data_IF_690046208174
#
_entry.id   IF_690046208174
#
_cell.length_a   1.000
_cell.length_b   1.000
_cell.length_c   1.000
_cell.angle_alpha   90.00
_cell.angle_beta   90.00
_cell.angle_gamma   90.00
#
_symmetry.space_group_name_H-M   'P 1'
#
loop_
_entity.id
_entity.type
_entity.pdbx_description
1 polymer ?
#
# COMPACT_ATOMS: atom_id res chain seq x y z
N UNK A 1 28.82 -41.15 -10.43
CA UNK A 1 27.98 -40.53 -10.52
C UNK A 1 28.26 -39.81 -9.19
N UNK A 2 29.47 -38.33 -9.44
CA UNK A 2 29.72 -37.39 -8.19
C UNK A 2 28.24 -36.73 -8.04
N UNK A 3 27.51 -36.48 -6.44
CA UNK A 3 26.51 -35.75 -6.11
C UNK A 3 26.90 -34.57 -6.59
N UNK A 4 26.33 -33.64 -7.88
CA UNK A 4 26.37 -32.22 -7.84
C UNK A 4 25.94 -31.38 -6.60
N UNK A 5 26.99 -30.89 -6.08
CA UNK A 5 26.86 -30.21 -5.18
C UNK A 5 25.92 -28.89 -5.90
N UNK A 6 24.63 -29.22 -5.84
CA UNK A 6 23.38 -27.83 -6.33
C UNK A 6 23.70 -26.84 -5.65
N UNK A 7 24.51 -25.98 -6.03
CA UNK A 7 24.92 -24.57 -5.61
C UNK A 7 23.41 -23.93 -5.60
N UNK A 8 22.70 -24.01 -4.30
CA UNK A 8 21.42 -23.05 -4.10
C UNK A 8 22.46 -21.82 -4.18
N UNK A 9 21.73 -21.09 -4.58
CA UNK A 9 22.40 -19.53 -4.85
C UNK A 9 21.73 -18.95 -3.30
N UNK A 10 22.89 -18.82 -2.75
CA UNK A 10 22.74 -18.38 -1.40
C UNK A 10 23.26 -16.61 -1.19
N UNK A 11 22.49 -15.98 -1.42
CA UNK A 11 22.59 -14.68 -1.23
C UNK A 11 22.50 -14.48 0.24
N UNK A 12 23.33 -13.77 1.09
CA UNK A 12 23.21 -13.32 2.61
C UNK A 12 22.30 -11.92 2.58
N UNK A 13 20.86 -12.07 2.60
CA UNK A 13 19.93 -11.02 2.32
C UNK A 13 19.55 -10.57 4.28
N UNK A 14 20.50 -9.32 4.26
CA UNK A 14 20.28 -8.90 5.50
C UNK A 14 18.66 -8.59 5.70
N UNK A 15 17.91 -9.33 7.29
CA UNK A 15 17.02 -9.48 7.28
C UNK A 15 15.99 -8.07 7.99
N UNK A 16 17.10 -7.16 8.02
CA UNK A 16 16.52 -5.54 7.63
C UNK A 16 17.21 -4.59 6.35
N UNK A 17 16.53 -4.77 5.08
CA UNK A 17 16.85 -4.75 3.93
C UNK A 17 16.23 -2.75 4.03
N UNK A 18 15.65 -2.42 4.67
CA UNK A 18 15.28 -0.49 4.93
C UNK A 18 16.01 -0.54 6.68
N UNK A 19 17.30 -1.08 7.01
CA UNK A 19 18.04 -0.50 7.79
C UNK A 19 19.39 1.02 7.03
N UNK A 20 18.85 1.84 7.41
CA UNK A 20 19.50 2.99 7.22
C UNK A 20 21.23 2.70 7.40
N UNK A 21 22.14 3.88 6.96
CA UNK A 21 23.07 3.26 6.62
C UNK A 21 24.07 4.27 8.22
N UNK A 22 24.86 3.14 8.89
CA UNK A 22 25.35 3.80 10.01
C UNK A 22 26.80 4.54 9.56
N UNK A 23 27.21 5.25 9.92
CA UNK A 23 28.05 6.40 9.29
C UNK A 23 29.32 6.22 10.00
N UNK A 24 29.57 7.06 11.28
CA UNK A 24 29.80 7.88 12.29
C UNK A 24 29.61 6.63 14.26
N UNK A 25 30.43 5.98 14.91
CA UNK A 25 29.64 5.32 15.98
C UNK A 25 28.17 4.49 15.82
N UNK A 26 27.75 4.11 14.97
CA UNK A 26 26.86 2.83 14.43
C UNK A 26 25.14 4.00 14.31
N UNK A 27 25.63 5.74 14.43
CA UNK A 27 24.22 6.35 14.30
C UNK A 27 24.38 6.70 12.59
N UNK A 28 23.13 6.80 12.20
CA UNK A 28 23.12 7.47 10.55
C UNK A 28 22.97 8.86 11.02
N UNK A 29 23.44 8.94 9.41
CA UNK A 29 23.39 10.69 9.11
C UNK A 29 22.72 11.61 9.84
N UNK A 30 20.92 10.74 9.70
CA UNK A 30 20.11 11.45 10.16
C UNK A 30 20.25 12.04 11.61
N UNK A 31 20.82 11.06 12.28
CA UNK A 31 20.51 11.08 13.63
C UNK A 31 21.44 12.38 14.61
N UNK A 32 22.99 12.17 13.59
CA UNK A 32 23.91 12.40 13.68
C UNK A 32 23.24 14.08 13.61
N UNK A 33 22.78 14.39 12.49
CA UNK A 33 22.36 15.88 12.18
C UNK A 33 21.34 16.69 13.83
N UNK A 34 20.72 15.62 13.61
CA UNK A 34 19.52 16.04 14.83
C UNK A 34 20.53 16.10 16.01
N UNK A 35 21.34 15.47 16.50
CA UNK A 35 22.06 16.00 17.64
C UNK A 35 23.02 16.95 17.49
N UNK A 36 24.00 17.35 16.60
CA UNK A 36 24.43 18.17 16.02
C UNK A 36 23.22 19.81 16.22
N UNK A 37 22.01 19.59 15.58
CA UNK A 37 21.93 20.73 15.40
C UNK A 37 20.95 20.92 17.21
N UNK A 38 21.05 19.87 17.82
CA UNK A 38 20.02 20.55 19.08
C UNK A 38 21.69 20.84 20.30
N UNK A 39 22.66 20.05 19.55
CA UNK A 39 23.77 20.81 20.58
C UNK A 39 24.44 22.42 20.33
N UNK A 40 24.10 22.63 18.75
CA UNK A 40 24.25 24.03 18.36
C UNK A 40 23.08 24.96 19.33
N UNK A 41 21.80 24.35 18.75
CA UNK A 41 20.89 25.11 19.79
C UNK A 41 21.11 25.18 21.45
N UNK A 42 21.37 24.34 21.75
CA UNK A 42 21.94 24.08 23.71
C UNK A 42 22.67 25.15 23.88
N UNK A 43 24.07 25.40 22.69
CA UNK A 43 25.38 25.66 22.90
C UNK A 43 24.52 27.54 23.00
N UNK A 44 23.87 27.60 21.90
CA UNK A 44 22.99 28.75 21.70
C UNK A 44 22.58 29.70 22.63
N UNK A 45 21.89 28.77 23.43
CA UNK A 45 21.26 29.25 24.90
C UNK A 45 22.33 29.45 25.94
N UNK A 46 23.10 28.20 25.98
CA UNK A 46 23.89 28.87 26.74
C UNK A 46 24.97 30.05 26.51
N UNK A 47 25.11 30.09 25.67
CA UNK A 47 25.86 31.32 25.65
C UNK A 47 25.09 33.17 25.57
N UNK A 48 23.72 32.79 24.76
CA UNK A 48 22.69 33.75 25.27
C UNK A 48 22.78 34.47 26.53
N UNK A 49 22.50 33.52 27.49
CA UNK A 49 21.57 33.35 29.00
C UNK A 49 22.52 32.63 30.12
N UNK A 50 23.35 31.92 29.66
CA UNK A 50 24.15 31.63 30.38
C UNK A 50 24.96 32.54 31.89
N UNK A 51 25.32 33.88 31.62
CA UNK A 51 25.63 34.70 32.41
C UNK A 51 24.73 35.38 33.07
N UNK A 52 23.46 35.59 32.64
CA UNK A 52 22.20 35.64 33.26
C UNK A 52 21.73 34.89 33.91
N UNK A 53 21.47 33.64 33.79
CA UNK A 53 20.65 32.72 34.79
C UNK A 53 22.14 31.65 35.63
N UNK A 54 21.47 31.53 36.76
CA UNK A 54 22.60 30.31 37.92
C UNK A 54 22.63 29.11 36.98
N UNK A 55 23.53 28.63 36.99
CA UNK A 55 23.91 27.59 36.43
C UNK A 55 23.09 26.34 36.64
N UNK A 56 22.52 25.85 37.95
CA UNK A 56 21.36 25.15 37.93
C UNK A 56 20.04 25.13 37.29
N UNK A 57 19.61 26.48 37.00
CA UNK A 57 18.88 26.53 36.12
C UNK A 57 19.22 27.04 35.01
N UNK A 58 19.87 26.76 34.48
CA UNK A 58 20.33 26.40 33.24
C UNK A 58 20.42 25.06 32.76
N UNK A 59 21.12 23.94 33.82
CA UNK A 59 21.07 22.65 33.48
C UNK A 59 19.82 21.89 33.68
N UNK A 60 18.44 22.21 34.71
CA UNK A 60 17.47 22.23 34.47
C UNK A 60 16.52 22.70 33.14
N UNK A 61 17.06 23.69 32.04
CA UNK A 61 16.56 23.59 31.18
C UNK A 61 17.01 22.77 29.82
N UNK A 62 18.30 22.79 29.94
CA UNK A 62 19.31 22.22 28.85
C UNK A 62 18.66 20.71 28.49
N UNK A 63 18.73 20.00 30.47
CA UNK A 63 18.36 18.33 30.52
C UNK A 63 16.95 17.97 29.37
N UNK A 64 16.45 18.65 30.13
CA UNK A 64 15.00 17.77 28.98
C UNK A 64 15.32 18.20 27.62
N UNK A 65 15.23 19.55 27.04
CA UNK A 65 15.98 19.79 25.38
C UNK A 65 16.88 18.39 25.20
N UNK A 66 18.12 18.43 25.87
CA UNK A 66 18.90 16.79 25.19
C UNK A 66 18.02 15.77 25.44
N UNK A 67 17.26 15.06 26.32
CA UNK A 67 16.31 14.46 26.33
C UNK A 67 15.11 14.32 25.54
N UNK A 68 14.71 15.21 24.88
CA UNK A 68 13.96 15.25 23.81
C UNK A 68 14.55 14.73 22.78
N UNK A 69 16.12 15.74 22.26
CA UNK A 69 16.84 15.57 21.17
C UNK A 69 17.45 13.84 21.05
N UNK A 70 17.51 13.18 21.92
CA UNK A 70 17.68 12.38 22.35
C UNK A 70 16.44 11.40 21.82
N UNK A 71 15.86 11.19 22.15
CA UNK A 71 14.24 10.87 22.00
C UNK A 71 14.05 10.67 20.24
N UNK A 72 14.13 11.79 20.09
CA UNK A 72 14.12 12.34 18.84
C UNK A 72 15.02 11.34 17.09
N UNK A 73 16.21 11.72 17.93
CA UNK A 73 17.09 11.01 17.00
C UNK A 73 16.77 9.33 16.98
N UNK A 74 17.21 8.68 18.29
CA UNK A 74 17.18 7.26 18.69
C UNK A 74 15.70 6.57 18.65
N UNK A 75 14.40 7.21 19.28
CA UNK A 75 13.37 6.90 19.67
C UNK A 75 12.78 6.66 18.04
N UNK A 76 11.84 4.92 17.96
CA UNK A 76 10.98 4.53 17.14
C UNK A 76 9.60 4.37 17.78
N UNK A 77 8.97 4.65 16.76
CA UNK A 77 7.65 4.04 17.22
C UNK A 77 6.84 3.66 16.14
N UNK A 78 6.12 2.52 16.13
CA UNK A 78 5.52 1.74 14.76
C UNK A 78 6.45 1.66 13.94
N UNK A 79 7.52 1.33 13.76
CA UNK A 79 8.61 1.08 12.82
C UNK A 79 9.15 2.58 12.45
N UNK A 80 8.14 3.88 12.92
CA UNK A 80 9.00 5.10 11.86
C UNK A 80 10.13 5.67 13.38
N UNK A 81 10.71 6.35 12.82
CA UNK A 81 11.68 7.32 13.51
C UNK A 81 10.51 8.23 14.19
N UNK A 82 11.29 9.11 15.41
CA UNK A 82 10.36 9.24 16.32
C UNK A 82 9.87 11.37 15.58
N UNK A 83 10.81 11.40 14.75
CA UNK A 83 11.13 12.94 14.24
C UNK A 83 9.56 12.86 12.96
N UNK A 84 10.31 11.73 11.85
CA UNK A 84 8.98 11.47 10.97
C UNK A 84 7.86 10.99 11.87
N UNK A 85 7.52 10.54 13.23
CA UNK A 85 6.12 10.63 13.67
C UNK A 85 5.78 12.00 14.26
N UNK A 86 6.17 12.66 14.84
CA UNK A 86 6.16 13.63 15.06
C UNK A 86 5.62 14.49 14.17
N UNK A 87 6.54 14.69 12.99
CA UNK A 87 5.81 15.57 11.64
C UNK A 87 5.04 15.12 11.11
N UNK A 88 4.26 13.68 11.03
CA UNK A 88 3.10 13.11 11.20
C UNK A 88 2.02 13.87 11.53
N UNK A 89 2.44 13.52 12.79
CA UNK A 89 1.29 14.54 13.96
C UNK A 89 0.92 15.45 13.81
N UNK A 90 2.32 16.55 13.52
CA UNK A 90 2.00 18.02 13.35
C UNK A 90 1.36 18.11 11.68
N UNK A 91 1.54 17.14 11.25
CA UNK A 91 0.56 17.78 9.79
C UNK A 91 -0.48 17.21 10.11
N UNK A 92 -0.90 16.26 10.71
CA UNK A 92 -2.41 15.43 10.90
C UNK A 92 -3.32 16.15 11.85
N UNK A 93 -2.44 17.37 13.10
CA UNK A 93 -3.11 18.01 13.87
C UNK A 93 -3.31 19.27 13.02
N UNK A 94 -2.30 19.63 12.41
CA UNK A 94 -2.74 21.00 10.94
C UNK A 94 -3.48 20.90 9.82
N UNK A 95 -3.73 19.73 9.76
CA UNK A 95 -4.61 19.18 8.45
C UNK A 95 -5.80 19.32 8.43
N UNK A 96 -6.79 19.64 7.73
CA UNK A 96 -8.32 20.31 7.51
C UNK A 96 -8.75 18.96 7.95
N UNK A 97 -9.89 18.68 9.27
CA UNK A 97 -10.47 17.39 9.20
C UNK A 97 -11.89 16.90 8.82
N UNK A 98 -11.67 17.92 7.68
CA UNK A 98 -13.12 18.05 7.23
C UNK A 98 -12.92 18.69 5.66
N UNK A 99 -13.24 17.51 4.62
CA UNK A 99 -12.81 17.52 3.16
C UNK A 99 -14.49 17.35 2.45
N UNK A 100 -14.62 18.07 1.51
CA UNK A 100 -15.80 18.11 0.72
C UNK A 100 -15.52 17.05 -0.82
N UNK A 101 -16.00 16.47 -1.05
CA UNK A 101 -15.73 15.82 -2.21
C UNK A 101 -16.41 17.02 -3.37
N UNK A 102 -15.75 17.32 -4.11
CA UNK A 102 -15.63 18.43 -5.58
C UNK A 102 -14.63 18.06 -6.64
N UNK A 103 -15.51 18.08 -7.67
CA UNK A 103 -15.01 17.23 -9.17
C UNK A 103 -13.92 18.51 -9.48
N UNK A 104 -14.29 19.80 -10.05
CA UNK A 104 -13.68 21.30 -10.22
C UNK A 104 -13.05 22.23 -9.55
N UNK A 105 -13.91 21.91 -7.66
CA UNK A 105 -13.93 23.30 -6.43
C UNK A 105 -15.00 23.50 -6.64
N UNK A 106 -14.87 23.99 -5.53
CA UNK A 106 -16.60 24.54 -4.97
C UNK A 106 -17.15 25.26 -5.24
N UNK A 107 -18.49 25.21 -6.28
CA UNK A 107 -19.34 25.37 -6.64
C UNK A 107 -19.89 27.23 -5.66
N UNK A 108 -19.82 28.91 -6.99
CA UNK A 108 -19.63 29.72 -6.41
C UNK A 108 -20.97 29.86 -5.85
N UNK A 109 -21.96 29.24 -6.53
CA UNK A 109 -23.73 29.23 -5.78
C UNK A 109 -24.26 28.07 -5.48
N UNK A 110 -25.07 28.14 -4.56
CA UNK A 110 -26.18 26.71 -4.60
C UNK A 110 -26.63 26.84 -5.90
N UNK A 111 -27.15 25.77 -6.16
CA UNK A 111 -28.29 25.08 -7.14
C UNK A 111 -30.18 26.27 -6.94
N UNK A 112 -29.86 26.45 -7.80
CA UNK A 112 -31.28 27.54 -7.24
C UNK A 112 -32.41 26.39 -6.40
N UNK A 113 -32.82 25.17 -6.79
CA UNK A 113 -33.24 24.12 -5.90
C UNK A 113 -33.26 23.93 -4.77
N UNK A 114 -31.85 24.25 -4.22
CA UNK A 114 -31.44 24.39 -2.86
C UNK A 114 -32.08 24.63 -2.12
N UNK A 115 -32.42 24.19 -0.51
CA UNK A 115 -32.80 25.13 0.21
C UNK A 115 -32.27 25.91 1.22
N UNK A 116 -32.79 27.75 0.73
CA UNK A 116 -32.17 28.88 1.46
C UNK A 116 -31.81 28.26 3.33
N UNK A 117 -30.46 28.11 3.40
CA UNK A 117 -29.54 27.66 4.39
C UNK A 117 -29.19 29.10 4.83
N UNK A 118 -29.16 29.66 5.82
CA UNK A 118 -28.63 31.00 6.29
C UNK A 118 -27.24 30.02 6.77
N UNK A 119 -26.35 31.23 5.95
CA UNK A 119 -24.68 30.25 5.94
C UNK A 119 -24.20 31.71 7.12
N UNK A 120 -23.81 31.27 8.26
CA UNK A 120 -23.34 31.47 9.06
C UNK A 120 -21.78 32.62 8.56
N UNK A 121 -22.01 34.00 9.07
CA UNK A 121 -21.12 34.62 8.83
C UNK A 121 -19.94 34.51 9.15
N UNK A 122 -19.66 33.47 10.32
CA UNK A 122 -18.61 32.80 10.36
C UNK A 122 -18.12 31.38 9.98
N UNK A 123 -19.02 30.92 8.70
CA UNK A 123 -18.64 29.32 9.07
C UNK A 123 -16.67 29.45 7.98
N UNK A 124 -15.89 28.50 8.83
CA UNK A 124 -15.06 28.33 8.17
C UNK A 124 -15.39 27.58 6.49
N UNK A 125 -14.51 27.80 5.76
CA UNK A 125 -14.84 26.91 4.76
C UNK A 125 -13.96 25.61 4.04
N UNK A 126 -15.00 24.39 4.13
CA UNK A 126 -14.06 23.12 3.84
C UNK A 126 -13.38 23.39 2.41
N UNK A 127 -12.07 23.14 2.82
CA UNK A 127 -11.58 22.33 1.55
C UNK A 127 -12.18 21.82 0.72
N UNK A 128 -11.54 21.26 -0.19
CA UNK A 128 -11.88 20.22 -1.56
C UNK A 128 -10.95 18.95 -1.30
N UNK A 129 -12.29 18.10 -0.95
CA UNK A 129 -11.21 16.77 -1.09
C UNK A 129 -10.12 16.33 -2.18
N UNK A 130 -9.26 16.40 -1.71
CA UNK A 130 -8.27 15.83 -3.19
C UNK A 130 -7.81 14.81 -3.52
N UNK A 131 -8.34 13.51 -4.22
CA UNK A 131 -7.99 12.24 -4.18
C UNK A 131 -6.58 11.53 -4.52
N UNK A 132 -6.04 10.91 -4.32
CA UNK A 132 -4.67 10.49 -5.43
C UNK A 132 -5.02 10.06 -6.63
N UNK A 133 -6.23 9.49 -6.92
CA UNK A 133 -6.49 8.86 -7.84
C UNK A 133 -7.91 10.03 -8.56
N UNK A 134 -7.64 10.00 -9.75
CA UNK A 134 -9.01 11.46 -10.36
C UNK A 134 -9.99 10.48 -11.19
N UNK A 135 -9.08 9.60 -12.16
CA UNK A 135 -9.80 8.72 -12.80
C UNK A 135 -9.65 7.18 -13.32
N UNK A 136 -10.20 6.58 -13.90
CA UNK A 136 -9.83 4.93 -14.17
C UNK A 136 -10.41 5.09 -15.65
N UNK A 137 -9.62 4.84 -16.90
CA UNK A 137 -9.91 4.61 -18.42
C UNK A 137 -10.01 3.12 -17.94
N UNK A 138 -11.54 2.92 -19.22
CA UNK A 138 -11.47 1.19 -19.63
C UNK A 138 -10.41 0.59 -19.91
N UNK A 139 -9.47 1.27 -20.38
CA UNK A 139 -8.36 0.54 -20.34
C UNK A 139 -7.44 0.21 -19.27
N UNK A 140 -7.76 0.48 -18.02
CA UNK A 140 -7.37 0.22 -17.03
C UNK A 140 -6.06 1.35 -16.30
N UNK A 141 -6.01 2.69 -17.15
CA UNK A 141 -5.17 3.68 -16.85
C UNK A 141 -5.95 4.39 -15.87
N UNK A 142 -5.38 4.78 -14.60
CA UNK A 142 -5.39 5.49 -13.45
C UNK A 142 -4.77 6.70 -13.23
N UNK A 143 -5.44 7.55 -13.26
CA UNK A 143 -5.04 8.89 -13.14
C UNK A 143 -4.72 9.71 -12.21
N UNK A 144 -3.62 9.79 -11.59
CA UNK A 144 -3.01 10.22 -10.63
C UNK A 144 -2.78 11.45 -10.77
N UNK A 145 -2.81 12.28 -11.90
CA UNK A 145 -2.63 13.67 -11.77
C UNK A 145 -1.35 13.77 -12.83
N UNK A 146 -0.17 13.91 -11.85
CA UNK A 146 1.48 14.01 -12.38
C UNK A 146 2.13 12.94 -12.65
N UNK A 147 1.05 11.97 -13.06
CA UNK A 147 1.80 10.62 -13.56
C UNK A 147 0.52 9.60 -13.98
N UNK A 148 0.58 8.95 -15.02
CA UNK A 148 -0.38 7.92 -14.81
C UNK A 148 0.24 6.42 -14.31
N UNK A 149 -0.35 5.56 -14.02
CA UNK A 149 -0.58 4.38 -13.31
C UNK A 149 -1.32 3.42 -14.31
N UNK A 150 -0.58 1.79 -13.98
CA UNK A 150 -1.29 0.88 -14.64
C UNK A 150 -0.92 0.10 -13.85
N UNK A 151 -1.69 -1.16 -13.77
CA UNK A 151 -1.48 -2.12 -12.25
C UNK A 151 -1.69 -3.57 -12.91
N UNK A 152 -0.71 -3.98 -13.22
CA UNK A 152 -0.53 -5.98 -13.40
C UNK A 152 -0.74 -6.82 -12.40
N UNK A 153 -1.87 -7.51 -12.30
CA UNK A 153 -2.07 -8.57 -11.07
C UNK A 153 -0.80 -10.24 -11.82
N UNK A 154 0.00 -10.32 -11.31
CA UNK A 154 0.49 -12.15 -10.96
C UNK A 154 0.30 -12.70 -9.83
N UNK A 155 0.24 -14.18 -10.49
CA UNK A 155 0.24 -14.79 -9.45
C UNK A 155 1.75 -15.08 -8.90
N UNK A 156 2.20 -16.00 -7.67
CA UNK A 156 3.19 -15.95 -7.04
C UNK A 156 4.08 -17.30 -7.60
N UNK A 157 5.40 -17.54 -8.03
CA UNK A 157 5.96 -18.83 -8.25
C UNK A 157 6.83 -19.30 -7.33
N UNK A 158 6.41 -20.82 -6.60
CA UNK A 158 7.09 -21.64 -5.69
C UNK A 158 8.57 -21.63 -6.10
N UNK A 159 9.48 -21.14 -6.13
CA UNK A 159 11.22 -21.16 -6.65
C UNK A 159 11.61 -22.80 -5.39
N UNK A 160 11.16 -22.36 -4.55
CA UNK A 160 12.09 -23.18 -3.58
C UNK A 160 11.84 -24.92 -4.01
N UNK A 161 10.72 -25.48 -5.15
CA UNK A 161 10.61 -26.62 -5.71
C UNK A 161 11.30 -27.05 -7.17
N UNK A 162 12.11 -25.55 -7.30
CA UNK A 162 12.58 -25.73 -8.54
C UNK A 162 14.38 -26.16 -8.76
N UNK A 163 14.69 -26.53 -9.37
CA UNK A 163 16.34 -27.53 -9.10
C UNK A 163 17.20 -26.50 -8.86
N UNK A 164 18.82 -26.33 -8.67
CA UNK A 164 19.45 -25.22 -8.57
C UNK A 164 19.76 -24.10 -9.81
N UNK A 165 20.01 -24.78 -10.62
CA UNK A 165 19.77 -24.27 -12.16
C UNK A 165 18.60 -23.36 -12.54
N UNK A 166 17.46 -24.02 -12.55
CA UNK A 166 16.37 -23.43 -12.76
C UNK A 166 16.03 -22.33 -11.74
N UNK A 167 16.63 -22.30 -10.63
CA UNK A 167 16.25 -21.00 -9.37
C UNK A 167 17.23 -20.47 -9.90
N UNK A 168 18.66 -20.45 -10.34
CA UNK A 168 19.33 -19.41 -10.66
C UNK A 168 19.15 -18.63 -11.91
N UNK A 169 18.46 -19.25 -13.13
CA UNK A 169 17.93 -18.57 -14.04
C UNK A 169 16.66 -18.07 -14.19
N UNK A 170 15.72 -18.11 -13.12
CA UNK A 170 14.78 -17.83 -12.55
C UNK A 170 15.42 -16.16 -11.44
N UNK A 171 16.13 -16.31 -10.78
CA UNK A 171 16.89 -15.08 -10.05
C UNK A 171 17.63 -14.34 -11.41
N UNK A 172 17.82 -15.11 -12.15
CA UNK A 172 18.75 -14.14 -13.01
C UNK A 172 17.78 -13.47 -14.42
N UNK A 173 16.82 -13.60 -14.44
CA UNK A 173 15.68 -13.15 -15.49
C UNK A 173 15.23 -12.00 -14.29
N UNK A 174 14.48 -12.35 -13.66
CA UNK A 174 14.35 -11.34 -12.43
C UNK A 174 15.09 -10.21 -12.44
N UNK A 175 16.35 -10.18 -12.49
CA UNK A 175 17.19 -9.29 -12.18
C UNK A 175 17.57 -8.50 -13.04
N UNK A 176 17.29 -9.40 -14.65
CA UNK A 176 16.79 -8.52 -15.85
C UNK A 176 15.86 -7.56 -16.23
N UNK A 177 14.90 -8.22 -16.06
CA UNK A 177 13.38 -7.36 -15.69
C UNK A 177 13.77 -5.95 -14.59
N UNK A 178 14.58 -5.94 -13.63
CA UNK A 178 14.93 -5.35 -12.76
C UNK A 178 15.54 -4.07 -12.98
N UNK A 179 17.01 -4.10 -14.00
CA UNK A 179 17.84 -3.43 -14.54
C UNK A 179 17.31 -2.72 -16.10
N UNK A 180 15.88 -3.81 -16.38
CA UNK A 180 15.00 -2.73 -17.64
C UNK A 180 14.20 -2.17 -16.67
N UNK A 181 13.89 -1.86 -16.07
CA UNK A 181 13.16 -0.58 -15.34
C UNK A 181 13.57 1.16 -15.54
N UNK A 182 12.68 1.51 -16.34
CA UNK A 182 13.04 2.98 -16.48
C UNK A 182 11.94 3.83 -15.75
N UNK A 183 11.64 3.54 -14.86
CA UNK A 183 10.86 3.96 -14.05
C UNK A 183 10.38 3.71 -13.01
N UNK A 184 9.67 4.13 -11.77
CA UNK A 184 9.57 3.63 -10.76
C UNK A 184 8.13 2.62 -11.14
N UNK A 185 8.63 1.01 -10.02
CA UNK A 185 7.73 0.13 -10.22
C UNK A 185 7.09 -0.39 -8.80
N UNK A 186 6.19 -0.49 -8.20
CA UNK A 186 5.59 -0.51 -7.14
C UNK A 186 5.49 -2.32 -7.35
N UNK A 187 5.69 -2.98 -6.21
CA UNK A 187 5.04 -4.71 -5.78
C UNK A 187 4.29 -4.43 -4.53
N UNK A 188 2.98 -4.40 -5.21
CA UNK A 188 2.46 -5.07 -3.71
C UNK A 188 1.95 -6.11 -3.48
N UNK A 189 2.10 -6.61 -2.71
CA UNK A 189 1.98 -8.34 -1.63
C UNK A 189 0.75 -7.87 -0.63
N UNK A 190 -0.94 -7.87 -1.24
CA UNK A 190 -1.83 -7.91 -0.17
C UNK A 190 -1.96 -9.46 0.34
N UNK A 191 -2.40 -10.04 1.66
CA UNK A 191 -2.97 -10.97 2.26
C UNK A 191 -4.08 -10.43 2.80
N UNK A 192 -5.53 -11.39 2.58
CA UNK A 192 -6.60 -11.03 3.15
C UNK A 192 -6.78 -12.51 3.99
N UNK A 193 -7.98 -12.14 4.75
CA UNK A 193 -8.05 -13.50 5.41
C UNK A 193 -9.12 -14.36 4.54
N UNK A 194 -9.30 -15.68 4.09
CA UNK A 194 -10.28 -16.46 3.07
C UNK A 194 -11.40 -16.57 4.18
N UNK A 195 -12.41 -15.90 4.09
CA UNK A 195 -13.80 -15.94 4.18
C UNK A 195 -14.32 -17.26 4.01
N UNK A 196 -14.11 -18.28 4.57
CA UNK A 196 -14.97 -20.04 4.45
C UNK A 196 -16.05 -20.17 5.10
N UNK A 197 -16.38 -19.32 6.12
CA UNK A 197 -17.34 -19.59 6.72
C UNK A 197 -18.68 -19.34 5.75
N UNK A 198 -19.08 -18.04 5.44
CA UNK A 198 -19.65 -17.34 4.00
C UNK A 198 -19.76 -18.71 2.96
N UNK A 199 -18.74 -19.75 2.65
CA UNK A 199 -18.53 -20.92 1.99
C UNK A 199 -19.29 -22.04 2.43
N UNK A 200 -18.81 -22.19 3.42
CA UNK A 200 -19.23 -23.47 4.39
C UNK A 200 -21.13 -23.26 4.37
N UNK A 201 -21.29 -22.24 4.68
CA UNK A 201 -22.88 -21.89 5.08
C UNK A 201 -23.75 -22.45 3.48
N UNK A 202 -23.17 -21.42 2.51
CA UNK A 202 -23.80 -21.70 1.40
C UNK A 202 -23.66 -23.45 1.16
N UNK A 203 -22.62 -24.11 1.01
CA UNK A 203 -22.45 -25.57 0.77
C UNK A 203 -24.09 -26.25 1.94
N UNK A 204 -23.88 -26.04 2.96
CA UNK A 204 -24.98 -26.20 3.67
C UNK A 204 -26.29 -25.90 3.26
N UNK A 205 -26.84 -24.76 2.97
CA UNK A 205 -27.49 -24.49 2.34
C UNK A 205 -27.97 -25.13 1.03
N UNK A 206 -26.94 -25.50 0.35
CA UNK A 206 -27.54 -26.60 -0.78
C UNK A 206 -27.54 -27.55 -0.51
N UNK A 207 -26.83 -28.08 0.50
CA UNK A 207 -27.01 -29.40 0.61
C UNK A 207 -28.65 -29.86 1.23
N UNK A 208 -28.86 -29.43 1.56
CA UNK A 208 -30.78 -29.26 1.81
C UNK A 208 -31.60 -29.57 -0.12
N UNK A 209 -31.18 -29.08 -0.52
CA UNK A 209 -31.84 -29.18 -2.34
C UNK A 209 -31.36 -30.30 -2.91
N UNK A 210 -30.07 -31.07 -2.19
CA UNK A 210 -29.73 -32.58 -3.12
C UNK A 210 -30.73 -34.00 -2.27
N UNK A 211 -31.47 -33.89 -3.62
CA UNK A 211 -32.06 -35.24 -3.66
C UNK A 211 -31.54 -36.55 -3.41
N UNK A 212 -30.13 -36.44 -3.47
CA UNK A 212 -29.24 -37.69 -2.87
C UNK A 212 -28.91 -37.90 -1.36
N UNK A 213 -29.63 -38.23 -0.76
CA UNK A 213 -28.77 -38.51 0.69
C UNK A 213 -27.34 -38.64 0.77
N UNK A 214 -26.24 -39.50 0.20
CA UNK A 214 -25.29 -39.79 0.41
C UNK A 214 -24.00 -38.68 0.10
N UNK A 215 -24.59 -37.59 -1.24
CA UNK A 215 -24.17 -36.16 -1.59
C UNK A 215 -24.92 -35.03 -0.81
N UNK A 216 -25.75 -35.02 -0.27
CA UNK A 216 -26.05 -34.10 0.59
C UNK A 216 -25.25 -34.55 2.31
N UNK A 217 -25.17 -35.65 2.82
CA UNK A 217 -24.24 -36.03 3.48
C UNK A 217 -22.69 -35.49 3.37
N UNK A 218 -22.17 -36.05 2.44
CA UNK A 218 -21.09 -35.53 1.81
C UNK A 218 -20.59 -33.83 1.70
N UNK A 219 -21.46 -33.25 1.29
CA UNK A 219 -21.78 -31.51 1.41
C UNK A 219 -21.89 -31.20 2.94
N UNK A 220 -22.35 -31.72 3.63
CA UNK A 220 -22.04 -31.10 4.72
C UNK A 220 -21.00 -31.29 5.99
N UNK A 221 -20.32 -32.71 5.32
CA UNK A 221 -19.11 -33.08 6.37
C UNK A 221 -17.77 -32.13 5.44
N UNK A 222 -17.98 -31.58 4.36
CA UNK A 222 -17.60 -30.64 3.29
C UNK A 222 -17.51 -29.59 4.58
N UNK A 223 -18.30 -28.80 4.76
CA UNK A 223 -19.24 -27.35 5.25
C UNK A 223 -18.77 -27.71 6.48
N UNK A 224 -18.82 -28.50 7.59
CA UNK A 224 -17.79 -28.82 8.61
C UNK A 224 -16.14 -28.78 8.58
N UNK A 225 -15.78 -29.39 7.54
CA UNK A 225 -14.16 -29.17 7.28
C UNK A 225 -13.65 -27.94 7.07
N UNK A 226 -14.53 -27.25 6.16
CA UNK A 226 -14.19 -26.14 5.88
C UNK A 226 -14.22 -24.92 7.06
N UNK A 227 -15.41 -24.89 7.98
CA UNK A 227 -15.16 -24.45 9.27
C UNK A 227 -14.29 -24.54 9.89
N UNK A 228 -13.70 -25.95 10.45
CA UNK A 228 -12.72 -26.63 11.11
C UNK A 228 -11.60 -25.91 10.54
N UNK A 229 -11.15 -25.87 9.05
CA UNK A 229 -10.17 -25.18 8.41
C UNK A 229 -10.11 -23.66 8.54
N UNK A 230 -11.32 -23.27 8.68
CA UNK A 230 -11.12 -21.21 8.86
C UNK A 230 -10.55 -21.14 10.60
N UNK A 231 -11.43 -22.04 11.14
CA UNK A 231 -11.00 -21.86 12.67
C UNK A 231 -9.54 -22.35 13.37
N UNK A 232 -9.03 -23.63 12.49
CA UNK A 232 -7.41 -23.70 12.64
C UNK A 232 -6.47 -23.19 12.36
N UNK A 233 -6.80 -22.87 10.82
CA UNK A 233 -5.30 -22.27 10.19
C UNK A 233 -5.47 -21.05 9.47
N UNK A 234 -6.09 -20.35 9.66
CA UNK A 234 -6.37 -18.96 9.31
C UNK A 234 -5.94 -18.78 8.27
N UNK A 235 -6.89 -19.48 6.96
CA UNK A 235 -5.68 -19.55 5.34
C UNK A 235 -6.11 -18.33 4.80
N UNK A 236 -4.46 -17.42 4.35
CA UNK A 236 -4.56 -16.43 3.70
C UNK A 236 -4.85 -16.38 1.94
N UNK A 237 -5.36 -15.88 1.68
CA UNK A 237 -5.34 -15.45 0.37
C UNK A 237 -4.44 -14.55 -0.19
N UNK A 238 -3.55 -14.19 -1.32
CA UNK A 238 -2.40 -13.46 -1.32
C UNK A 238 -2.76 -12.99 -2.81
N UNK A 239 -2.82 -11.25 -3.20
CA UNK A 239 -2.34 -11.01 -4.59
C UNK A 239 -1.39 -10.48 -4.40
N UNK A 240 -1.02 -10.56 -5.81
CA UNK A 240 0.28 -9.86 -6.17
C UNK A 240 -0.26 -8.68 -7.12
N UNK A 241 0.26 -7.71 -7.22
CA UNK A 241 -0.18 -6.40 -8.17
C UNK A 241 1.19 -5.84 -8.43
N UNK A 242 1.36 -5.35 -9.35
CA UNK A 242 2.63 -4.73 -9.98
C UNK A 242 2.26 -3.16 -10.21
N UNK A 243 2.82 -2.05 -9.67
CA UNK A 243 1.95 -1.02 -10.46
C UNK A 243 3.19 -0.02 -10.56
N UNK A 244 2.77 0.24 -12.52
CA UNK A 244 4.17 0.81 -13.25
C UNK A 244 3.48 2.20 -13.47
N UNK A 245 4.20 3.04 -13.43
CA UNK A 245 4.13 4.44 -13.55
C UNK A 245 4.96 4.91 -15.05
N UNK A 246 3.96 5.98 -15.56
CA UNK A 246 4.76 6.87 -16.55
C UNK A 246 4.68 8.42 -15.91
N UNK A 247 5.38 9.40 -16.70
CA UNK A 247 5.03 10.67 -15.98
C UNK A 247 5.28 10.97 -17.05
N UNK A 248 4.92 12.42 -17.59
CA UNK A 248 4.62 13.72 -18.45
C UNK A 248 3.13 13.98 -19.06
N UNK A 249 3.31 14.93 -19.94
CA UNK A 249 1.86 15.37 -20.63
C UNK A 249 1.58 14.51 -21.66
N UNK A 250 2.20 14.56 -22.71
CA UNK A 250 1.57 13.80 -24.08
C UNK A 250 2.06 12.13 -23.48
N UNK A 251 1.04 11.34 -24.56
CA UNK A 251 1.06 10.07 -24.42
C UNK A 251 1.71 9.13 -23.31
N UNK A 252 1.46 9.80 -22.45
CA UNK A 252 1.35 8.99 -20.76
C UNK A 252 1.05 7.43 -20.70
N UNK A 253 -0.64 7.64 -21.02
CA UNK A 253 -1.52 6.33 -21.27
C UNK A 253 -0.87 5.50 -21.99
N UNK A 254 -0.34 5.64 -23.24
CA UNK A 254 0.02 4.65 -23.81
C UNK A 254 1.44 4.04 -23.94
N UNK A 255 2.19 4.96 -23.22
CA UNK A 255 3.47 4.41 -22.51
C UNK A 255 3.08 3.94 -21.18
N UNK A 256 2.42 4.25 -20.11
CA UNK A 256 1.97 3.12 -19.19
C UNK A 256 1.98 2.24 -19.66
N UNK A 257 0.86 1.86 -20.57
CA UNK A 257 0.74 0.40 -20.58
C UNK A 257 1.35 -0.36 -21.65
N UNK A 258 2.08 0.25 -22.29
CA UNK A 258 3.65 -0.40 -23.15
C UNK A 258 4.39 -0.92 -21.82
N UNK A 259 4.27 -0.30 -20.50
CA UNK A 259 5.43 -0.59 -19.29
C UNK A 259 4.87 -1.63 -18.77
N UNK A 260 3.31 -1.63 -18.71
CA UNK A 260 2.65 -2.77 -17.99
C UNK A 260 2.49 -3.60 -18.39
N UNK A 261 2.58 -3.75 -19.85
CA UNK A 261 2.32 -5.07 -20.92
C UNK A 261 4.06 -5.62 -21.05
N UNK A 262 5.51 -4.91 -21.20
CA UNK A 262 6.66 -5.22 -20.42
C UNK A 262 6.82 -5.89 -19.48
N UNK A 263 6.26 -5.52 -18.46
CA UNK A 263 6.18 -6.10 -17.24
C UNK A 263 5.62 -6.85 -17.16
N UNK A 264 4.33 -7.46 -17.46
CA UNK A 264 3.34 -8.47 -17.52
C UNK A 264 4.43 -9.59 -18.18
N UNK A 265 4.94 -9.58 -19.68
CA UNK A 265 5.68 -10.12 -20.45
C UNK A 265 7.03 -10.63 -20.28
N UNK A 266 7.98 -9.74 -18.88
CA UNK A 266 8.79 -10.19 -18.24
C UNK A 266 8.89 -11.35 -17.08
N UNK A 267 8.06 -11.03 -16.62
CA UNK A 267 7.14 -11.88 -15.67
C UNK A 267 6.48 -12.86 -15.62
N UNK A 268 5.99 -12.91 -16.66
CA UNK A 268 5.19 -14.31 -17.79
C UNK A 268 6.39 -15.02 -17.85
N UNK A 269 7.45 -14.67 -18.27
CA UNK A 269 8.76 -15.36 -18.61
C UNK A 269 8.99 -15.82 -17.77
N UNK A 270 8.89 -15.72 -16.18
CA UNK A 270 9.71 -16.42 -14.84
C UNK A 270 8.26 -17.09 -14.06
N UNK A 271 7.73 -17.74 -15.45
CA UNK A 271 6.55 -18.45 -14.79
C UNK A 271 5.62 -17.83 -14.07
N UNK A 272 5.19 -16.70 -13.92
CA UNK A 272 4.07 -16.19 -13.24
C UNK A 272 2.88 -16.33 -14.16
N UNK A 273 1.80 -16.58 -13.52
CA UNK A 273 0.55 -15.80 -14.44
C UNK A 273 0.02 -14.16 -14.43
N UNK A 274 0.32 -13.36 -15.84
CA UNK A 274 0.07 -12.13 -15.43
C UNK A 274 -0.92 -11.69 -15.90
N UNK A 275 -1.44 -10.16 -15.92
CA UNK A 275 -2.38 -9.90 -16.83
C UNK A 275 -2.61 -8.05 -16.89
N UNK A 276 -1.99 -7.17 -17.72
CA UNK A 276 -2.52 -6.31 -17.48
C UNK A 276 -4.31 -6.24 -17.13
N UNK A 277 -4.64 -5.38 -16.05
CA UNK A 277 -5.91 -4.96 -15.51
C UNK A 277 -6.59 -4.12 -16.52
N UNK A 278 -7.75 -4.32 -16.83
CA UNK A 278 -8.21 -3.38 -17.59
C UNK A 278 -9.23 -2.44 -16.30
N UNK A 279 -10.22 -1.41 -16.89
CA UNK A 279 -10.69 -0.48 -16.25
C UNK A 279 -11.22 -0.98 -14.70
N UNK A 280 -12.00 -1.88 -14.97
CA UNK A 280 -13.12 -2.68 -14.10
C UNK A 280 -12.54 -3.61 -13.57
N UNK A 281 -11.03 -4.66 -13.31
CA UNK A 281 -10.37 -5.10 -12.98
C UNK A 281 -9.73 -3.94 -11.65
N UNK A 282 -9.05 -3.27 -12.89
CA UNK A 282 -8.44 -2.42 -11.64
C UNK A 282 -9.19 -1.83 -10.75
N UNK A 283 -10.81 -1.07 -10.90
CA UNK A 283 -11.41 -0.68 -10.26
C UNK A 283 -11.93 -1.39 -9.07
N UNK A 284 -11.85 -3.09 -9.38
CA UNK A 284 -12.07 -4.19 -8.08
C UNK A 284 -10.98 -4.25 -7.46
N UNK A 285 -9.73 -4.73 -7.43
CA UNK A 285 -8.32 -4.56 -6.83
C UNK A 285 -8.02 -2.96 -6.19
N UNK A 286 -8.70 -2.07 -6.35
CA UNK A 286 -8.22 -0.72 -5.61
C UNK A 286 -9.14 -0.85 -3.96
N UNK A 287 -10.83 -1.25 -4.98
CA UNK A 287 -11.77 -1.30 -4.00
C UNK A 287 -11.33 -2.20 -2.59
N UNK A 288 -11.10 -3.78 -2.80
CA UNK A 288 -10.24 -4.33 -2.29
C UNK A 288 -9.40 -3.95 -1.31
N UNK A 289 -8.47 -3.52 -1.80
CA UNK A 289 -7.17 -2.89 -1.53
C UNK A 289 -7.94 -1.50 0.05
N UNK A 290 -8.89 -0.91 -0.55
CA UNK A 290 -9.29 0.57 0.34
C UNK A 290 -10.35 -0.13 1.44
N UNK A 291 -11.07 -1.20 0.80
CA UNK A 291 -11.83 -1.94 2.67
C UNK A 291 -11.58 -3.66 2.10
N UNK A 292 -10.38 -3.99 3.18
CA UNK A 292 -10.24 -5.57 3.15
C UNK A 292 -11.08 -6.29 4.14
N UNK A 293 -12.32 -5.52 4.89
CA UNK A 293 -12.93 -5.95 5.52
C UNK A 293 -14.57 -6.46 5.23
N UNK A 294 -14.88 -5.65 3.80
CA UNK A 294 -15.52 -6.21 3.24
C UNK A 294 -14.84 -7.55 2.24
N UNK A 295 -16.11 -8.73 1.99
CA UNK A 295 -16.04 -9.41 0.95
C UNK A 295 -15.67 -9.10 -0.43
N UNK A 296 -14.71 -8.55 -0.98
CA UNK A 296 -14.99 -7.72 -2.14
C UNK A 296 -13.57 -8.98 -2.70
N UNK A 297 -14.80 -9.65 -4.41
CA UNK A 297 -14.23 -10.38 -4.99
C UNK A 297 -13.55 -9.72 -6.13
N UNK A 298 -12.21 -10.08 -6.55
CA UNK A 298 -11.08 -9.37 -7.35
C UNK A 298 -11.36 -9.82 -8.76
N UNK A 299 -12.24 -10.84 -8.83
CA UNK A 299 -12.31 -12.16 -10.25
C UNK A 299 -13.48 -11.28 -11.16
N UNK A 300 -14.07 -10.34 -10.42
CA UNK A 300 -15.42 -9.61 -11.15
C UNK A 300 -15.02 -8.08 -11.54
N UNK A 301 -15.05 -7.58 -12.83
CA UNK A 301 -14.99 -6.78 -13.02
C UNK A 301 -15.99 -5.85 -12.47
N UNK A 302 -15.72 -4.28 -11.93
CA UNK A 302 -16.61 -3.22 -11.68
C UNK A 302 -17.23 -2.25 -12.42
N UNK A 303 -18.07 -1.71 -12.31
CA UNK A 303 -18.36 -0.30 -12.77
C UNK A 303 -17.27 0.43 -12.69
N UNK A 304 -16.96 1.24 -13.72
CA UNK A 304 -16.22 2.35 -13.40
C UNK A 304 -17.18 3.43 -12.45
N UNK A 305 -16.41 4.39 -11.59
CA UNK A 305 -16.90 5.32 -10.97
C UNK A 305 -18.01 6.52 -12.11
N UNK A 306 -17.46 6.51 -13.39
CA UNK A 306 -18.10 7.63 -14.14
C UNK A 306 -19.20 6.77 -15.65
N UNK A 307 -19.52 5.34 -14.88
CA UNK A 307 -20.58 4.11 -16.08
C UNK A 307 -21.81 4.42 -15.39
N UNK A 308 -22.81 5.04 -16.11
CA UNK A 308 -24.12 4.69 -15.81
C UNK A 308 -24.20 3.73 -15.59
N UNK A 309 -24.79 3.57 -14.31
CA UNK A 309 -24.88 1.67 -14.04
C UNK A 309 -26.94 1.96 -13.87
N UNK A 310 -27.13 1.05 -15.17
CA UNK A 310 -28.86 1.31 -15.87
C UNK A 310 -28.96 -0.34 -15.55
N UNK A 311 -30.46 -0.06 -14.65
CA UNK A 311 -30.88 -1.15 -14.21
C UNK A 311 -32.26 -2.01 -15.46
N UNK A 312 -32.47 -3.07 -15.19
CA UNK A 312 -33.57 -3.78 -15.98
C UNK A 312 -34.99 -2.91 -16.06
N UNK A 313 -35.03 -1.64 -16.64
CA UNK A 313 -36.24 -1.09 -16.73
C UNK A 313 -37.65 -1.78 -16.40
N UNK A 314 -38.09 -1.94 -15.28
CA UNK A 314 -39.55 -2.47 -15.42
C UNK A 314 -40.37 -1.78 -16.76
#
# INVERSE_FOLDING_TARGET
>A
MRPSDDITPHARIPADVDTPDKIVYGLTARQLAILAVAGVIGYGIFRAVGTLLPQPVLIAILTPLAGAAIVLALGRRDGLSMDAWLLSAVRHTRSPKRLAPAAAGRPTAAPAWAPSTETPATAVPVPVLRLPAKAISDTGVVDAGSHAVALVACTTVNIGLRTGDEQAALIGSYGRWLNSLSGPVQIVISAQRVDLSSHAQRITDNAETIANPALADAARDYADFLDDLAARRDPLWRTVTVAVTATGNKGRDTEVLRRAEHAASALSALGAQTAVLDGGRAAAVLTCATDPYTPADVTWARALPDAAITGPGD
#
